data_IF_658885851506
#
_entry.id   IF_658885851506
#
_cell.length_a   1.000
_cell.length_b   1.000
_cell.length_c   1.000
_cell.angle_alpha   90.00
_cell.angle_beta   90.00
_cell.angle_gamma   90.00
#
_symmetry.space_group_name_H-M   'P 1'
#
loop_
_entity.id
_entity.type
_entity.pdbx_description
1 polymer ?
#
# COMPACT_ATOMS: atom_id res chain seq x y z
N UNK A 1 -8.10 -28.35 -14.40
CA UNK A 1 -7.69 -27.35 -13.55
C UNK A 1 -8.51 -27.27 -12.17
N UNK A 2 -7.85 -26.79 -10.62
CA UNK A 2 -8.71 -26.21 -9.65
C UNK A 2 -8.66 -25.28 -9.80
N UNK A 3 -9.48 -24.19 -9.23
CA UNK A 3 -9.85 -23.23 -9.42
C UNK A 3 -8.41 -22.08 -9.27
N UNK A 4 -7.95 -22.01 -8.25
CA UNK A 4 -6.41 -21.81 -7.72
C UNK A 4 -5.52 -22.08 -8.65
N UNK A 5 -5.00 -23.19 -9.50
CA UNK A 5 -4.21 -23.73 -10.79
C UNK A 5 -4.78 -22.67 -11.94
N UNK A 6 -6.08 -22.80 -11.99
CA UNK A 6 -6.73 -21.37 -13.28
C UNK A 6 -6.14 -20.45 -12.93
N UNK A 7 -6.32 -19.83 -11.77
CA UNK A 7 -5.29 -18.22 -11.52
C UNK A 7 -4.59 -18.33 -11.88
N UNK A 8 -3.96 -18.95 -11.60
CA UNK A 8 -1.95 -19.33 -11.48
C UNK A 8 -2.71 -19.12 -13.05
N UNK A 9 -2.42 -19.90 -13.61
CA UNK A 9 -2.11 -20.28 -14.86
C UNK A 9 -2.86 -18.76 -15.83
N UNK A 10 -3.90 -18.32 -15.45
CA UNK A 10 -3.87 -16.62 -15.87
C UNK A 10 -3.23 -16.00 -15.94
N UNK A 11 -2.34 -15.68 -14.36
CA UNK A 11 -1.83 -14.69 -14.38
C UNK A 11 -0.41 -14.77 -14.97
N UNK A 12 0.37 -16.27 -15.40
CA UNK A 12 1.15 -16.39 -16.39
C UNK A 12 0.84 -16.25 -17.90
N UNK A 13 -0.42 -16.13 -17.95
CA UNK A 13 -0.69 -16.08 -19.52
C UNK A 13 -0.56 -17.37 -20.18
N UNK A 14 -0.90 -18.29 -19.48
CA UNK A 14 -1.27 -19.68 -19.81
C UNK A 14 -3.01 -20.16 -20.27
N UNK A 15 -2.95 -21.05 -21.00
CA UNK A 15 -3.95 -21.22 -21.38
C UNK A 15 -4.58 -22.17 -20.57
N UNK A 16 -5.95 -21.89 -20.08
CA UNK A 16 -7.08 -21.96 -19.30
C UNK A 16 -8.13 -22.92 -19.79
N UNK A 17 -8.83 -23.60 -19.03
CA UNK A 17 -9.85 -24.56 -18.94
C UNK A 17 -10.78 -23.77 -19.20
N UNK A 18 -11.09 -22.89 -18.38
CA UNK A 18 -12.39 -21.87 -18.36
C UNK A 18 -12.01 -20.51 -17.67
N UNK A 19 -12.61 -19.50 -17.82
CA UNK A 19 -12.13 -18.07 -17.08
C UNK A 19 -11.84 -18.26 -15.84
N UNK A 20 -11.08 -17.86 -15.04
CA UNK A 20 -11.07 -17.59 -13.46
C UNK A 20 -12.13 -16.99 -13.15
N UNK A 21 -12.74 -16.99 -12.28
CA UNK A 21 -13.72 -15.73 -11.39
C UNK A 21 -13.35 -16.02 -9.56
N UNK A 22 -13.70 -14.93 -9.45
CA UNK A 22 -13.23 -14.47 -7.61
C UNK A 22 -14.38 -14.95 -7.23
N UNK A 23 -14.40 -16.24 -7.49
CA UNK A 23 -15.91 -17.28 -6.35
C UNK A 23 -14.94 -18.27 -4.94
N UNK A 24 -15.19 -16.64 -4.52
CA UNK A 24 -14.12 -16.98 -3.06
C UNK A 24 -12.70 -17.73 -2.98
N UNK A 25 -11.93 -17.72 -4.58
CA UNK A 25 -11.08 -17.46 -4.38
C UNK A 25 -9.46 -17.35 -3.52
N UNK A 26 -9.86 -15.80 -4.10
CA UNK A 26 -8.96 -15.15 -3.27
C UNK A 26 -9.66 -14.98 -1.83
N UNK A 27 -7.96 -15.08 -0.86
CA UNK A 27 -7.96 -14.48 0.61
C UNK A 27 -7.45 -12.89 0.64
N UNK A 28 -8.14 -12.36 0.58
CA UNK A 28 -8.11 -10.49 0.86
C UNK A 28 -7.65 -10.45 2.18
N UNK A 29 -6.39 -10.51 2.30
CA UNK A 29 -5.88 -10.09 3.94
C UNK A 29 -5.35 -8.83 4.23
N UNK A 30 -5.73 -7.99 5.22
CA UNK A 30 -5.50 -6.97 6.06
C UNK A 30 -4.59 -7.49 7.32
N UNK A 31 -3.25 -7.15 7.03
CA UNK A 31 -2.40 -7.40 8.62
C UNK A 31 -2.60 -6.68 9.80
N UNK A 32 -2.75 -7.19 10.82
CA UNK A 32 -3.14 -6.42 12.17
C UNK A 32 -2.07 -6.20 12.64
N UNK A 33 -0.68 -7.10 12.49
CA UNK A 33 0.59 -6.97 13.37
C UNK A 33 1.46 -5.69 13.16
N UNK A 34 1.46 -5.44 11.99
CA UNK A 34 2.12 -4.19 11.29
C UNK A 34 1.38 -3.49 10.35
N UNK A 35 0.77 -2.72 10.91
CA UNK A 35 -1.27 -2.37 10.48
C UNK A 35 -0.40 -0.99 10.19
N UNK A 36 0.51 -0.13 9.35
CA UNK A 36 0.65 1.24 8.65
C UNK A 36 -0.56 2.17 9.08
N UNK A 37 -1.48 2.09 9.21
CA UNK A 37 -2.83 2.91 9.78
C UNK A 37 -3.63 2.39 11.11
N UNK A 38 -4.32 3.06 11.99
CA UNK A 38 -5.15 2.63 13.35
C UNK A 38 -6.08 1.68 12.48
N UNK A 39 -6.47 1.02 13.87
CA UNK A 39 -7.40 -0.08 13.84
C UNK A 39 -9.04 1.10 12.99
N UNK A 40 -9.41 0.36 12.48
CA UNK A 40 -10.58 0.69 11.03
C UNK A 40 -12.06 0.96 11.98
N UNK A 41 -11.83 0.67 12.73
CA UNK A 41 -12.99 0.74 14.18
C UNK A 41 -13.33 2.02 14.91
N UNK A 42 -11.78 2.41 15.31
CA UNK A 42 -11.73 3.63 16.14
C UNK A 42 -10.60 4.83 15.58
N UNK A 43 -10.23 4.40 14.81
CA UNK A 43 -9.01 5.47 14.38
C UNK A 43 -7.86 5.39 15.46
N UNK A 44 -7.04 6.41 15.74
CA UNK A 44 -5.77 6.72 16.10
C UNK A 44 -4.99 7.57 15.49
N UNK A 45 -3.70 7.36 15.74
CA UNK A 45 -1.86 7.92 14.92
C UNK A 45 -1.82 6.53 14.52
N UNK A 46 -1.36 7.34 12.85
CA UNK A 46 -0.67 6.25 12.43
C UNK A 46 0.68 6.35 12.40
N UNK A 47 1.81 5.34 11.95
CA UNK A 47 3.47 5.50 11.84
C UNK A 47 3.90 6.66 11.61
N UNK A 48 3.41 7.22 10.78
CA UNK A 48 4.29 8.71 10.32
C UNK A 48 3.28 9.94 11.16
N UNK A 49 2.45 9.80 12.23
CA UNK A 49 1.88 10.84 12.98
C UNK A 49 0.69 11.29 12.61
N UNK A 50 0.52 10.97 11.22
CA UNK A 50 -1.18 11.34 10.80
C UNK A 50 -2.34 10.64 11.90
N UNK A 51 -3.26 12.13 12.10
CA UNK A 51 -4.38 11.62 13.05
C UNK A 51 -5.51 10.73 12.46
N UNK A 52 -6.38 9.98 12.45
CA UNK A 52 -7.04 9.23 11.64
C UNK A 52 -8.35 9.23 12.81
N UNK A 53 -9.98 9.27 12.07
CA UNK A 53 -10.99 9.08 12.56
C UNK A 53 -11.83 8.10 12.13
N UNK A 54 -12.67 7.65 12.77
CA UNK A 54 -13.80 6.48 12.28
C UNK A 54 -15.05 7.75 11.95
N UNK A 55 -15.10 7.27 10.26
CA UNK A 55 -16.29 8.02 10.04
C UNK A 55 -17.63 7.32 9.23
N UNK A 56 -18.85 7.28 10.53
CA UNK A 56 -19.68 6.65 10.16
C UNK A 56 -20.37 6.23 8.63
N UNK A 57 -19.95 7.47 7.92
CA UNK A 57 -20.73 7.43 6.69
C UNK A 57 -20.46 6.54 5.84
N UNK A 58 -19.04 6.44 6.26
CA UNK A 58 -18.48 4.93 4.97
C UNK A 58 -18.01 4.19 5.56
N UNK A 59 -18.33 4.15 6.82
CA UNK A 59 -18.21 2.73 7.69
C UNK A 59 -16.39 2.36 7.93
N UNK A 60 -15.81 3.49 7.71
CA UNK A 60 -14.32 3.73 7.19
C UNK A 60 -13.10 4.13 8.31
N UNK A 61 -12.25 4.54 7.97
CA UNK A 61 -11.30 5.07 8.45
C UNK A 61 -10.81 6.44 7.63
N UNK A 62 -11.02 7.56 7.88
CA UNK A 62 -10.03 8.45 7.20
C UNK A 62 -9.12 9.61 7.60
N UNK A 63 -8.53 10.37 7.42
CA UNK A 63 -7.34 11.27 7.56
C UNK A 63 -8.60 12.32 8.27
N UNK A 64 -7.48 12.49 9.72
CA UNK A 64 -8.52 13.69 10.44
C UNK A 64 -8.37 15.02 10.07
N UNK A 65 -9.14 15.53 9.11
CA UNK A 65 -8.85 16.66 8.63
C UNK A 65 -9.23 17.85 9.29
N UNK A 66 -9.33 17.96 10.54
CA UNK A 66 -9.76 19.07 11.47
C UNK A 66 -8.43 18.92 12.62
N UNK A 67 -7.61 18.17 12.05
CA UNK A 67 -5.80 18.55 12.70
C UNK A 67 -5.51 19.04 11.87
N UNK A 68 -3.90 19.60 12.16
CA UNK A 68 -3.11 20.29 11.24
C UNK A 68 -2.47 19.19 10.47
N UNK A 69 -2.29 19.31 9.09
CA UNK A 69 -1.36 18.46 8.44
C UNK A 69 0.28 18.18 9.75
N UNK A 70 0.55 17.03 9.30
CA UNK A 70 1.79 16.57 10.02
C UNK A 70 3.13 17.67 8.75
N UNK A 71 3.00 17.72 7.96
CA UNK A 71 3.97 18.30 6.80
C UNK A 71 3.12 19.56 6.09
N UNK A 72 3.53 20.56 6.43
CA UNK A 72 2.76 21.94 5.79
C UNK A 72 3.12 22.33 4.44
N UNK A 73 4.74 22.47 4.43
CA UNK A 73 5.47 22.24 3.37
C UNK A 73 6.16 20.91 3.00
N UNK A 74 6.68 20.80 1.56
CA UNK A 74 7.25 19.87 0.98
C UNK A 74 9.15 19.44 1.13
N UNK A 75 9.14 21.25 1.17
CA UNK A 75 10.59 21.69 1.47
C UNK A 75 10.84 21.22 2.88
N UNK A 76 10.27 21.05 3.57
CA UNK A 76 10.34 20.54 5.14
C UNK A 76 10.81 18.80 5.20
N UNK A 77 10.12 18.25 4.35
CA UNK A 77 9.84 16.97 4.66
C UNK A 77 11.33 16.16 5.31
N UNK A 78 12.00 16.42 5.10
CA UNK A 78 13.14 15.78 5.45
C UNK A 78 13.82 16.12 7.01
N UNK A 79 12.70 17.52 7.76
CA UNK A 79 13.47 17.26 8.71
C UNK A 79 12.17 17.23 9.55
N UNK A 80 10.86 17.12 8.87
CA UNK A 80 9.68 16.93 10.11
C UNK A 80 9.27 15.05 9.73
N UNK A 81 9.47 14.51 8.52
CA UNK A 81 8.68 13.45 8.25
C UNK A 81 9.83 12.45 8.85
N UNK A 82 9.38 11.40 9.90
CA UNK A 82 10.71 10.57 10.39
C UNK A 82 9.99 9.35 9.97
N UNK A 83 11.10 8.25 8.96
CA UNK A 83 10.31 6.85 8.81
C UNK A 83 10.63 5.74 9.51
N UNK A 84 9.24 5.04 10.07
CA UNK A 84 9.72 4.29 11.68
C UNK A 84 10.75 3.18 11.46
N UNK A 85 11.41 2.71 12.24
CA UNK A 85 12.59 1.94 12.47
C UNK A 85 12.17 0.05 12.02
N UNK A 86 12.14 -0.40 10.95
CA UNK A 86 11.43 -1.90 11.06
C UNK A 86 11.71 -2.45 11.62
N UNK A 87 13.06 -2.44 12.70
CA UNK A 87 14.31 -3.07 13.27
C UNK A 87 13.77 -2.89 14.55
N UNK A 88 12.92 -2.15 14.94
CA UNK A 88 12.51 -2.04 16.68
C UNK A 88 11.30 -2.44 16.51
N UNK A 89 9.88 -3.69 15.47
CA UNK A 89 9.08 -4.04 15.82
C UNK A 89 9.12 -5.05 15.85
N UNK A 90 8.38 -6.13 17.16
CA UNK A 90 8.63 -7.90 17.35
C UNK A 90 7.59 -8.07 16.19
N UNK A 91 8.49 -8.60 15.19
CA UNK A 91 7.88 -9.67 13.91
C UNK A 91 7.65 -10.89 14.43
N UNK A 92 8.09 -11.45 15.58
CA UNK A 92 7.45 -13.02 15.84
C UNK A 92 6.51 -13.07 16.84
N UNK A 93 5.75 -11.81 16.63
CA UNK A 93 4.01 -11.86 17.32
C UNK A 93 2.76 -12.03 15.83
N UNK A 94 3.55 -12.12 14.61
CA UNK A 94 2.93 -11.99 12.90
C UNK A 94 1.95 -13.35 13.83
N UNK A 95 2.53 -14.28 14.26
CA UNK A 95 1.33 -15.46 13.98
C UNK A 95 0.35 -15.55 15.11
N UNK A 96 0.98 -14.83 16.30
CA UNK A 96 -0.02 -14.69 17.19
C UNK A 96 -1.57 -13.82 17.22
N UNK A 97 -1.05 -13.06 16.60
CA UNK A 97 -2.07 -11.50 15.95
C UNK A 97 -2.82 -11.90 14.60
N UNK A 98 -2.13 -12.94 13.45
CA UNK A 98 -2.62 -12.81 12.90
C UNK A 98 -3.01 -14.01 11.79
N UNK A 99 -2.75 -15.27 12.92
CA UNK A 99 -2.88 -16.22 12.36
C UNK A 99 -2.61 -16.88 10.87
N UNK A 100 -1.36 -16.52 10.46
CA UNK A 100 -1.35 -16.64 9.37
C UNK A 100 -1.09 -18.09 8.88
N UNK A 101 -0.94 -19.36 9.55
CA UNK A 101 -0.92 -20.71 9.38
C UNK A 101 -2.35 -20.88 9.46
N UNK A 102 -3.09 -20.37 9.57
CA UNK A 102 -5.16 -20.79 9.60
C UNK A 102 -5.28 -20.87 7.64
N UNK A 103 -4.30 -19.77 7.39
CA UNK A 103 -5.02 -19.17 6.27
C UNK A 103 -4.40 -21.10 4.89
N UNK A 104 -5.78 -21.30 4.10
CA UNK A 104 -6.10 -22.32 3.32
C UNK A 104 -5.23 -21.73 2.10
N UNK A 105 -4.12 -22.13 1.95
CA UNK A 105 -3.16 -21.80 1.13
C UNK A 105 -3.03 -22.64 -0.18
N UNK A 106 -3.68 -24.26 0.07
CA UNK A 106 -3.97 -25.17 -0.69
C UNK A 106 -4.47 -24.64 -1.55
N UNK A 107 -5.56 -24.27 -1.22
CA UNK A 107 -7.26 -24.04 -2.00
C UNK A 107 -7.55 -22.47 -2.82
N UNK A 108 -6.54 -21.85 -1.83
CA UNK A 108 -7.06 -20.27 -1.68
C UNK A 108 -5.90 -19.71 -2.45
N UNK A 109 -5.77 -18.61 -3.42
CA UNK A 109 -4.75 -17.08 -3.72
C UNK A 109 -4.66 -16.81 -2.41
N UNK A 110 -3.93 -16.64 -1.83
CA UNK A 110 -3.33 -15.53 -0.51
C UNK A 110 -3.16 -14.22 -1.16
N UNK A 111 -3.94 -13.17 -1.01
CA UNK A 111 -3.54 -11.82 -1.20
C UNK A 111 -3.68 -11.11 -0.33
N UNK A 112 -2.33 -10.41 0.02
CA UNK A 112 -2.29 -9.22 0.84
C UNK A 112 -2.25 -8.00 0.54
N UNK A 113 -2.99 -7.26 1.25
CA UNK A 113 -2.92 -5.88 1.02
C UNK A 113 -1.89 -4.93 1.73
N UNK A 114 -1.51 -4.03 0.74
CA UNK A 114 0.09 -3.26 1.39
C UNK A 114 -0.35 -1.49 0.70
N UNK A 115 -0.88 -1.45 1.84
CA UNK A 115 -1.73 0.11 2.08
C UNK A 115 -0.34 1.19 1.99
N UNK A 116 -1.08 2.03 1.48
CA UNK A 116 -0.41 3.96 1.40
C UNK A 116 0.91 3.41 0.30
N UNK A 117 0.83 3.95 -0.42
CA UNK A 117 1.95 4.22 -1.80
C UNK A 117 2.12 5.74 -1.56
N UNK A 118 3.10 6.38 -2.91
CA UNK A 118 3.83 7.68 -2.41
C UNK A 118 2.97 8.15 -2.86
N UNK A 119 1.55 8.26 -3.72
CA UNK A 119 0.49 9.55 -3.59
C UNK A 119 -0.14 9.34 -2.42
N UNK A 120 -0.57 8.49 -1.65
CA UNK A 120 -1.23 8.16 -0.39
C UNK A 120 -0.86 8.64 0.49
N UNK A 121 0.53 8.30 0.91
CA UNK A 121 1.35 8.79 1.91
C UNK A 121 1.65 10.65 2.08
N UNK A 122 1.94 11.13 0.33
CA UNK A 122 2.03 12.38 0.53
C UNK A 122 0.93 13.01 1.16
N UNK A 123 -0.64 13.33 0.61
CA UNK A 123 -1.92 13.21 0.57
C UNK A 123 -2.21 13.20 2.50
N UNK A 124 -1.91 12.09 2.36
CA UNK A 124 -1.94 12.02 4.20
C UNK A 124 -1.25 12.78 5.19
N UNK A 125 0.23 13.12 4.44
CA UNK A 125 0.83 13.83 5.44
C UNK A 125 0.37 15.69 5.65
N UNK A 126 0.12 15.91 4.43
CA UNK A 126 -0.12 17.38 3.88
C UNK A 126 -1.17 17.69 3.70
N UNK A 127 -2.27 16.65 3.96
CA UNK A 127 -3.53 17.28 3.13
C UNK A 127 -3.90 17.00 1.51
N UNK A 128 -4.64 17.15 1.24
CA UNK A 128 -5.56 16.42 -0.44
C UNK A 128 -4.49 17.71 -1.25
N UNK A 129 -5.24 18.87 -0.98
CA UNK A 129 -4.86 19.90 -1.70
C UNK A 129 -3.81 20.57 -1.76
N UNK A 130 -2.98 20.32 -0.60
CA UNK A 130 -1.30 20.61 -0.66
C UNK A 130 -0.88 19.69 -1.34
N UNK A 131 -1.01 18.81 -1.64
CA UNK A 131 -0.01 17.78 -1.69
C UNK A 131 -0.50 17.81 -3.53
N UNK A 132 -1.88 17.89 -3.97
CA UNK A 132 -1.84 17.99 -5.23
C UNK A 132 -1.08 19.36 -5.91
N UNK A 133 -0.85 20.53 -4.81
CA UNK A 133 -0.04 21.42 -5.23
C UNK A 133 1.47 21.13 -5.71
N UNK A 134 1.73 20.84 -4.63
CA UNK A 134 3.28 20.50 -4.70
C UNK A 134 4.05 19.60 -5.83
N UNK A 135 3.19 18.65 -5.94
CA UNK A 135 3.52 17.83 -7.76
C UNK A 135 3.61 18.55 -8.75
N UNK A 136 3.18 20.13 -8.40
CA UNK A 136 3.59 21.20 -9.96
C UNK A 136 4.41 22.12 -9.03
N UNK A 137 4.04 22.85 -8.09
CA UNK A 137 5.04 24.04 -7.74
C UNK A 137 6.58 23.50 -7.03
N UNK A 138 6.36 21.81 -6.38
CA UNK A 138 8.03 21.60 -5.61
C UNK A 138 7.93 20.01 -6.73
N UNK A 139 8.04 19.74 -7.76
CA UNK A 139 8.02 18.12 -8.07
C UNK A 139 9.49 17.83 -7.87
N UNK A 140 10.17 18.79 -7.73
CA UNK A 140 11.79 17.47 -7.18
C UNK A 140 11.62 17.33 -6.20
N UNK A 141 11.11 18.22 -5.03
CA UNK A 141 11.30 18.14 -3.44
C UNK A 141 10.43 16.74 -3.64
N UNK A 142 9.04 16.76 -3.94
CA UNK A 142 8.34 15.68 -3.98
C UNK A 142 8.86 14.24 -4.40
N UNK A 143 10.05 14.64 -5.64
CA UNK A 143 10.39 13.68 -6.20
C UNK A 143 11.47 12.56 -5.08
N UNK A 144 11.88 13.46 -4.59
CA UNK A 144 13.23 12.97 -3.63
C UNK A 144 12.65 12.36 -2.37
N UNK A 145 11.29 13.19 -1.93
CA UNK A 145 10.65 12.66 -0.73
C UNK A 145 10.21 11.41 -1.41
N UNK A 146 9.21 10.80 -2.65
CA UNK A 146 8.96 9.66 -2.85
C UNK A 146 9.84 8.76 -3.14
N UNK A 147 11.12 8.71 -3.60
CA UNK A 147 12.58 8.05 -3.43
C UNK A 147 12.83 7.67 -2.36
N UNK A 148 12.75 8.38 -1.06
CA UNK A 148 13.57 8.60 0.10
C UNK A 148 12.01 7.20 0.72
N UNK A 149 10.60 7.48 0.63
CA UNK A 149 9.75 6.89 1.06
C UNK A 149 9.86 5.53 0.38
N UNK A 150 9.79 5.60 -1.06
CA UNK A 150 9.82 4.05 -1.28
C UNK A 150 11.11 3.04 -1.02
N UNK A 151 12.35 3.62 -1.11
CA UNK A 151 13.65 3.15 -0.69
C UNK A 151 13.16 2.31 0.85
N UNK A 152 12.64 2.82 1.89
CA UNK A 152 11.95 2.76 3.14
C UNK A 152 10.68 1.71 3.45
N UNK A 153 9.48 1.98 2.10
CA UNK A 153 8.61 1.04 1.50
C UNK A 153 9.13 -0.38 1.25
N UNK A 154 9.86 -0.25 0.25
CA UNK A 154 10.53 -1.78 -0.33
C UNK A 154 11.30 -2.52 0.76
N UNK A 155 11.84 -1.67 1.39
CA UNK A 155 12.30 -2.89 2.89
C UNK A 155 11.24 -3.41 3.62
N UNK A 156 9.98 -2.80 4.01
CA UNK A 156 8.69 -2.99 4.71
C UNK A 156 8.34 -4.04 3.92
N UNK A 157 8.44 -3.74 2.42
CA UNK A 157 7.53 -5.06 1.28
C UNK A 157 8.50 -6.01 1.37
N UNK A 158 10.06 -6.32 1.64
CA UNK A 158 10.54 -7.76 1.60
C UNK A 158 10.52 -8.21 2.78
N UNK A 159 10.69 -7.91 4.01
CA UNK A 159 10.27 -8.07 5.47
C UNK A 159 8.84 -8.70 5.08
N UNK A 160 7.72 -8.12 4.92
CA UNK A 160 6.17 -8.78 4.87
C UNK A 160 6.47 -9.93 4.14
N UNK A 161 7.19 -9.50 2.85
CA UNK A 161 6.77 -11.07 1.77
C UNK A 161 7.48 -12.09 2.62
N UNK A 162 8.61 -11.45 3.80
CA UNK A 162 9.60 -13.02 3.79
C UNK A 162 8.90 -13.59 4.80
N UNK A 163 8.10 -13.23 6.04
CA UNK A 163 7.14 -13.73 6.90
C UNK A 163 5.81 -14.00 6.38
N UNK A 164 4.76 -13.47 5.58
CA UNK A 164 3.57 -14.10 5.19
C UNK A 164 3.55 -14.23 4.24
N UNK A 165 4.56 -14.65 2.87
CA UNK A 165 4.69 -15.73 2.16
C UNK A 165 3.14 -15.39 1.35
N UNK A 166 2.56 -14.43 0.83
CA UNK A 166 1.86 -14.14 -0.33
C UNK A 166 2.01 -14.78 -1.76
N UNK A 167 1.15 -15.12 -2.09
CA UNK A 167 1.00 -15.68 -3.77
C UNK A 167 0.90 -13.93 -4.48
N UNK A 168 0.12 -13.05 -3.80
CA UNK A 168 -0.33 -11.88 -4.78
C UNK A 168 0.13 -11.07 -3.37
N UNK A 169 0.57 -9.28 -4.03
CA UNK A 169 0.72 -8.42 -3.02
C UNK A 169 0.14 -6.88 -3.59
N UNK A 170 -1.11 -7.00 -3.11
CA UNK A 170 -2.15 -5.94 -3.64
C UNK A 170 -1.46 -4.42 -3.04
N UNK A 171 -0.70 -3.85 -3.82
CA UNK A 171 0.00 -2.58 -3.38
C UNK A 171 -1.20 -1.31 -3.86
N UNK A 172 -1.41 -0.68 -2.67
CA UNK A 172 -2.48 0.37 -2.93
C UNK A 172 -2.30 1.90 -2.98
N UNK A 173 -2.54 2.56 -3.70
CA UNK A 173 -2.25 4.00 -4.41
C UNK A 173 -2.96 4.69 -5.12
N UNK A 174 -4.17 5.14 -4.69
CA UNK A 174 -5.02 5.74 -5.49
C UNK A 174 -5.02 7.30 -5.99
N UNK A 175 -4.82 7.12 -7.18
CA UNK A 175 -4.44 8.14 -8.08
C UNK A 175 -5.29 8.85 -8.78
N UNK A 176 -7.10 8.54 -8.42
CA UNK A 176 -7.96 9.09 -9.12
C UNK A 176 -9.39 8.40 -8.42
N UNK A 177 -10.69 9.09 -9.15
CA UNK A 177 -12.14 8.50 -8.94
C UNK A 177 -12.75 7.93 -10.27
N UNK A 178 -13.70 7.42 -10.02
CA UNK A 178 -14.70 6.68 -11.17
C UNK A 178 -14.13 7.93 -12.68
N UNK A 179 -14.06 9.24 -11.84
CA UNK A 179 -14.77 10.50 -13.24
C UNK A 179 -13.02 10.48 -13.66
N UNK A 180 -12.10 10.06 -13.21
CA UNK A 180 -10.60 10.41 -13.66
C UNK A 180 -9.80 10.66 -12.57
N UNK A 181 -8.13 10.77 -13.27
CA UNK A 181 -7.04 10.95 -12.54
C UNK A 181 -7.34 12.13 -11.61
N UNK A 182 -6.71 12.68 -10.53
CA UNK A 182 -6.12 13.57 -10.17
C UNK A 182 -5.55 14.41 -10.17
N UNK A 183 -4.28 14.40 -11.01
CA UNK A 183 -3.57 14.71 -11.70
C UNK A 183 -3.18 14.47 -12.93
N UNK A 184 -2.45 15.08 -13.64
CA UNK A 184 -2.33 14.79 -15.33
C UNK A 184 -1.49 13.75 -15.74
N UNK A 185 -1.82 12.69 -16.77
CA UNK A 185 -0.66 11.61 -16.53
C UNK A 185 0.49 12.07 -17.10
N UNK A 186 1.06 13.18 -17.73
CA UNK A 186 2.58 13.16 -17.32
C UNK A 186 3.05 13.80 -16.18
N UNK A 187 2.23 14.10 -15.10
CA UNK A 187 2.86 14.30 -13.87
C UNK A 187 2.77 12.67 -13.15
N UNK A 188 1.80 11.83 -13.42
CA UNK A 188 2.40 9.99 -13.12
C UNK A 188 3.37 9.51 -13.37
N UNK A 189 3.36 9.89 -14.71
CA UNK A 189 4.70 9.25 -15.57
C UNK A 189 6.23 9.72 -15.47
N UNK A 190 6.20 11.00 -14.88
CA UNK A 190 7.47 11.79 -14.16
C UNK A 190 7.78 11.49 -12.64
N UNK A 191 6.60 11.60 -11.41
CA UNK A 191 6.73 10.90 -10.38
C UNK A 191 6.22 9.70 -10.08
N UNK A 192 5.18 9.17 -10.12
CA UNK A 192 4.75 8.36 -9.67
C UNK A 192 5.00 6.47 -10.53
N UNK A 193 5.06 6.63 -11.38
CA UNK A 193 5.39 5.54 -12.16
C UNK A 193 6.77 5.13 -12.34
N UNK A 194 7.96 5.71 -11.90
CA UNK A 194 9.09 5.30 -11.77
C UNK A 194 9.11 4.19 -10.16
N UNK A 195 8.29 5.21 -9.18
CA UNK A 195 8.41 4.67 -7.92
C UNK A 195 7.38 3.00 -8.02
N UNK A 196 6.45 3.39 -8.40
CA UNK A 196 5.87 1.69 -8.87
C UNK A 196 6.04 1.05 -9.30
N UNK A 197 7.27 1.21 -10.90
CA UNK A 197 8.14 0.43 -11.06
C UNK A 197 9.14 -0.31 -10.29
N UNK A 198 9.58 0.12 -9.11
CA UNK A 198 10.41 -0.33 -8.58
C UNK A 198 9.66 -1.66 -7.31
N UNK A 199 8.50 -1.14 -7.02
CA UNK A 199 7.67 -1.88 -6.20
C UNK A 199 7.52 -3.43 -7.54
N UNK A 200 6.75 -2.93 -8.46
CA UNK A 200 6.23 -4.38 -9.26
C UNK A 200 8.04 -4.97 -9.42
N UNK A 201 9.29 -4.38 -9.78
CA UNK A 201 10.48 -5.06 -10.15
C UNK A 201 10.64 -6.12 -8.92
N UNK A 202 10.51 -5.31 -7.69
CA UNK A 202 10.88 -6.21 -6.17
C UNK A 202 9.81 -7.15 -6.06
N UNK A 203 8.54 -6.99 -5.93
CA UNK A 203 7.69 -8.17 -5.67
C UNK A 203 8.14 -9.17 -7.13
N UNK A 204 8.28 -9.19 -8.19
CA UNK A 204 8.79 -9.98 -9.29
C UNK A 204 9.99 -10.53 -9.05
N UNK A 205 11.07 -9.62 -8.28
CA UNK A 205 12.47 -10.92 -8.27
C UNK A 205 11.92 -11.79 -6.73
N UNK A 206 11.17 -11.45 -6.04
CA UNK A 206 10.59 -12.29 -5.14
C UNK A 206 9.48 -13.07 -5.39
N UNK A 207 9.57 -13.41 -6.46
CA UNK A 207 8.65 -14.36 -6.83
C UNK A 207 7.20 -14.05 -6.02
N UNK A 208 6.62 -13.03 -5.99
CA UNK A 208 5.12 -12.32 -5.85
C UNK A 208 4.71 -11.53 -7.00
N UNK A 209 3.44 -12.45 -7.06
CA UNK A 209 2.39 -11.61 -7.83
C UNK A 209 2.33 -10.16 -7.33
N UNK A 210 2.56 -9.20 -8.30
CA UNK A 210 1.53 -7.57 -8.16
C UNK A 210 0.67 -7.36 -8.49
N UNK A 211 -0.37 -7.16 -7.98
CA UNK A 211 -1.82 -6.07 -7.86
C UNK A 211 -1.91 -4.66 -7.73
N UNK A 212 -2.00 -3.77 -8.10
CA UNK A 212 -2.64 -2.56 -8.44
C UNK A 212 -4.17 -2.08 -8.07
N UNK A 213 -4.11 -1.86 -6.91
CA UNK A 213 -5.50 -1.07 -6.78
C UNK A 213 -5.68 0.11 -7.50
#
# INVERSE_FOLDING_TARGET
>A
MTPKERVWAFFHHEPTDELPNDDGIFVLFNPEAYAERPPHTTGGTDWFGVQWKYEESVDAIAPDHTQPPVLDDICDWKDVVKFPDLDAWDWSKVEEIDHISEIDRENKVFEMMFVNGPFERLHMLMGFENALCSLITDPDEVAEFFDAFMEWKLKLMEKVISIYKPDVLMFHDDWGTQNGMFFSPDIWRELIKPQIKKAVDRCHELGVIFDMH
#
